data_IF_850641444622
#
_entry.id   IF_850641444622
#
_cell.length_a   1.000
_cell.length_b   1.000
_cell.length_c   1.000
_cell.angle_alpha   90.00
_cell.angle_beta   90.00
_cell.angle_gamma   90.00
#
_symmetry.space_group_name_H-M   'P 1'
#
loop_
_entity.id
_entity.type
_entity.pdbx_description
1 polymer ?
#
# COMPACT_ATOMS: atom_id res chain seq x y z
N UNK A 1 -23.70 -11.83 -3.07
CA UNK A 1 -22.67 -12.97 -2.02
C UNK A 1 -21.77 -12.36 -1.36
N UNK A 2 -21.68 -12.59 -0.11
CA UNK A 2 -20.63 -11.48 0.20
C UNK A 2 -19.18 -11.80 -0.21
N UNK A 3 -18.42 -11.21 -0.37
CA UNK A 3 -17.19 -12.20 -1.04
C UNK A 3 -16.04 -12.56 0.30
N UNK A 4 -15.63 -13.90 -0.29
CA UNK A 4 -14.77 -14.35 1.29
C UNK A 4 -13.20 -13.89 0.80
N UNK A 5 -12.80 -12.58 1.66
CA UNK A 5 -11.53 -12.21 1.53
C UNK A 5 -10.79 -13.33 2.40
N UNK A 6 -11.04 -14.04 3.12
CA UNK A 6 -10.31 -14.82 3.84
C UNK A 6 -9.80 -14.51 5.13
N UNK A 7 -8.78 -14.60 5.51
CA UNK A 7 -8.19 -14.06 6.68
C UNK A 7 -6.31 -13.93 6.32
N UNK A 8 -6.11 -13.31 7.37
CA UNK A 8 -4.04 -13.11 6.79
C UNK A 8 -3.50 -12.81 8.00
N UNK A 9 -2.37 -12.76 7.93
CA UNK A 9 -1.86 -12.04 8.86
C UNK A 9 -1.62 -10.69 9.17
N UNK A 10 -1.47 -9.82 9.45
CA UNK A 10 -1.47 -8.52 9.43
C UNK A 10 0.43 -8.14 9.29
N UNK A 11 0.40 -7.38 8.75
CA UNK A 11 2.00 -7.01 8.17
C UNK A 11 2.13 -5.44 9.34
N UNK A 12 1.24 -4.89 9.60
CA UNK A 12 1.16 -3.29 9.86
C UNK A 12 0.41 -3.36 11.34
N UNK A 13 1.36 -3.18 12.17
CA UNK A 13 0.90 -2.92 13.90
C UNK A 13 -0.15 -1.67 13.67
N UNK A 14 -0.88 -1.71 14.88
CA UNK A 14 -2.02 -0.30 15.13
C UNK A 14 -1.49 0.55 14.61
N UNK A 15 -0.22 0.99 14.80
CA UNK A 15 0.01 2.14 14.22
C UNK A 15 0.68 2.49 12.84
N UNK A 16 0.57 1.74 12.30
CA UNK A 16 0.27 1.24 10.76
C UNK A 16 2.15 1.16 10.77
N UNK A 17 2.55 1.12 11.24
CA UNK A 17 4.52 0.80 11.29
C UNK A 17 4.58 -1.25 10.82
N UNK A 18 6.00 -1.36 10.44
CA UNK A 18 5.99 -2.70 10.09
C UNK A 18 5.48 -3.65 11.31
N UNK A 19 5.09 -4.51 11.52
CA UNK A 19 5.31 -5.29 12.36
C UNK A 19 5.79 -6.92 12.29
N UNK A 20 7.01 -7.20 12.46
CA UNK A 20 7.47 -8.53 12.53
C UNK A 20 7.14 -9.44 13.29
N UNK A 21 6.35 -9.19 14.39
CA UNK A 21 5.77 -9.97 15.32
C UNK A 21 4.62 -10.79 14.44
N UNK A 22 3.81 -10.13 13.71
CA UNK A 22 2.82 -11.08 12.93
C UNK A 22 1.67 -11.69 14.06
N UNK A 23 1.19 -11.11 15.09
CA UNK A 23 0.59 -11.85 16.19
C UNK A 23 -0.82 -11.30 15.89
N UNK A 24 -1.38 -10.64 14.78
CA UNK A 24 -2.72 -10.01 14.56
C UNK A 24 -3.12 -11.05 13.45
N UNK A 25 -4.37 -11.17 13.37
CA UNK A 25 -4.93 -11.84 12.46
C UNK A 25 -6.35 -10.35 11.67
N UNK A 26 -6.04 -10.34 10.27
CA UNK A 26 -6.75 -9.67 9.65
C UNK A 26 -7.70 -9.96 8.81
N UNK A 27 -9.11 -9.47 9.09
CA UNK A 27 -10.13 -9.84 7.74
C UNK A 27 -10.59 -8.85 6.90
N UNK A 28 -11.63 -9.63 6.06
CA UNK A 28 -12.10 -8.57 5.36
C UNK A 28 -11.47 -7.70 4.23
N UNK A 29 -11.91 -6.93 3.62
CA UNK A 29 -10.97 -5.59 3.08
C UNK A 29 -9.72 -4.92 3.42
N UNK A 30 -9.84 -5.41 4.73
CA UNK A 30 -8.27 -5.09 5.48
C UNK A 30 -6.95 -6.14 4.85
N UNK A 31 -7.44 -7.51 4.39
CA UNK A 31 -6.37 -8.28 4.03
C UNK A 31 -5.83 -8.18 2.30
N UNK A 32 -6.82 -7.71 1.78
CA UNK A 32 -6.90 -6.96 0.39
C UNK A 32 -5.67 -6.15 0.14
N UNK A 33 -6.13 -4.74 1.34
CA UNK A 33 -5.21 -3.39 1.08
C UNK A 33 -4.24 -3.41 1.88
N UNK A 34 -3.77 -4.60 2.76
CA UNK A 34 -2.48 -4.55 3.07
C UNK A 34 -1.56 -5.52 1.99
N UNK A 35 -2.40 -6.36 1.19
CA UNK A 35 -1.55 -6.97 0.38
C UNK A 35 -1.32 -6.26 -0.85
N UNK A 36 -1.80 -5.58 -0.74
CA UNK A 36 -1.53 -3.67 -2.05
C UNK A 36 0.10 -3.40 -1.45
N UNK A 37 -0.20 -3.04 -0.17
CA UNK A 37 0.64 -2.39 0.63
C UNK A 37 1.48 -3.02 0.52
N UNK A 38 2.06 -4.43 1.00
CA UNK A 38 3.29 -5.45 0.90
C UNK A 38 3.79 -5.30 -0.54
N UNK A 39 2.97 -5.27 -1.46
CA UNK A 39 3.28 -5.38 -3.39
C UNK A 39 3.86 -4.26 -3.53
N UNK A 40 3.84 -3.00 -2.94
CA UNK A 40 4.26 -1.47 -3.20
C UNK A 40 5.92 -1.69 -2.58
N UNK A 41 5.84 -2.30 -1.27
CA UNK A 41 6.99 -2.17 -0.50
C UNK A 41 8.06 -3.11 -0.43
N UNK A 42 7.54 -4.41 -1.14
CA UNK A 42 8.04 -5.73 -1.69
C UNK A 42 9.34 -5.55 -2.90
N UNK A 43 10.67 -5.94 -2.96
CA UNK A 43 11.25 -6.04 -4.07
C UNK A 43 10.34 -6.99 -5.59
N UNK A 44 10.43 -7.07 -6.10
CA UNK A 44 10.16 -7.34 -7.51
C UNK A 44 11.75 -8.90 -6.74
N UNK A 45 11.13 -10.31 -7.41
CA UNK A 45 11.66 -11.24 -7.20
C UNK A 45 12.06 -11.93 -5.54
N UNK A 46 11.26 -11.15 -4.96
CA UNK A 46 11.36 -11.37 -3.59
C UNK A 46 10.34 -13.14 -3.32
N UNK A 47 9.31 -12.61 -4.31
CA UNK A 47 8.42 -14.37 -4.30
C UNK A 47 9.18 -15.02 -5.04
N UNK A 48 9.22 -16.21 -4.66
CA UNK A 48 10.17 -17.12 -5.71
C UNK A 48 8.92 -17.96 -6.67
N UNK A 49 7.95 -17.81 -6.04
CA UNK A 49 6.55 -18.20 -6.65
C UNK A 49 6.13 -16.88 -7.55
N UNK A 50 6.07 -15.62 -7.63
CA UNK A 50 5.49 -14.78 -8.27
C UNK A 50 6.37 -13.40 -8.37
N UNK A 51 7.95 -13.97 -9.17
CA UNK A 51 9.20 -13.27 -9.22
C UNK A 51 9.02 -11.66 -10.18
N UNK A 52 7.99 -10.99 -10.82
CA UNK A 52 7.64 -10.23 -11.03
C UNK A 52 6.88 -9.23 -10.19
N UNK A 53 6.24 -9.81 -9.36
CA UNK A 53 5.51 -9.11 -8.10
C UNK A 53 6.33 -8.11 -7.34
N UNK A 54 5.80 -6.53 -7.41
CA UNK A 54 6.37 -6.26 -6.31
C UNK A 54 7.50 -4.88 -6.89
N UNK A 55 7.36 -3.42 -6.13
CA UNK A 55 8.31 -2.51 -6.79
C UNK A 55 9.45 -1.97 -6.07
N UNK A 56 9.17 -2.13 -4.57
CA UNK A 56 10.27 -1.95 -3.72
C UNK A 56 10.28 0.07 -3.53
N UNK A 57 9.02 0.63 -3.52
CA UNK A 57 9.02 1.97 -3.25
C UNK A 57 10.00 2.12 -1.98
N UNK A 58 10.72 1.91 -0.93
CA UNK A 58 11.62 2.02 -0.09
C UNK A 58 12.91 2.56 -0.71
N UNK A 59 13.25 2.08 -2.08
CA UNK A 59 14.63 2.10 -2.73
C UNK A 59 14.22 4.03 -3.09
N UNK A 60 13.04 4.51 -3.13
CA UNK A 60 13.06 6.12 -3.04
C UNK A 60 13.46 6.89 -1.86
N UNK A 61 13.59 5.90 -0.88
CA UNK A 61 14.08 6.87 0.68
C UNK A 61 15.41 7.23 -0.13
N UNK A 62 15.89 8.61 0.47
CA UNK A 62 16.78 9.54 -0.25
C UNK A 62 17.08 9.23 -1.68
N UNK A 63 16.65 9.11 -2.64
CA UNK A 63 16.47 9.77 -3.97
C UNK A 63 16.14 10.85 -4.02
N UNK A 64 16.56 11.76 -5.15
CA UNK A 64 16.14 12.94 -5.73
C UNK A 64 14.98 12.72 -7.16
N UNK A 65 13.66 11.59 -7.17
CA UNK A 65 12.94 11.80 -8.05
C UNK A 65 12.11 12.69 -8.57
N UNK A 66 12.30 13.26 -10.00
CA UNK A 66 11.10 14.13 -10.83
C UNK A 66 10.17 13.84 -10.65
N UNK A 67 9.43 15.05 -10.96
CA UNK A 67 7.82 14.41 -11.01
C UNK A 67 7.86 13.69 -11.70
N UNK A 68 8.36 13.67 -13.19
CA UNK A 68 8.22 12.67 -13.87
C UNK A 68 8.15 11.36 -13.70
N UNK A 69 9.30 11.11 -12.87
CA UNK A 69 9.77 9.87 -12.18
C UNK A 69 8.72 9.48 -10.66
N UNK A 70 8.35 10.32 -10.34
CA UNK A 70 6.64 10.40 -9.61
C UNK A 70 5.39 10.24 -10.14
N UNK A 71 5.28 10.49 -11.30
CA UNK A 71 4.15 10.12 -12.06
C UNK A 71 4.28 8.95 -12.10
N UNK A 72 5.23 8.34 -13.09
CA UNK A 72 5.20 7.32 -13.65
C UNK A 72 5.18 5.83 -12.58
N UNK A 73 6.03 6.36 -11.14
CA UNK A 73 6.02 5.26 -10.06
C UNK A 73 4.29 5.21 -9.77
N UNK A 74 3.12 6.35 -9.90
CA UNK A 74 2.10 6.24 -9.72
C UNK A 74 1.44 5.40 -10.85
N UNK A 75 1.39 5.09 -12.03
CA UNK A 75 1.24 4.81 -13.08
C UNK A 75 1.72 2.96 -13.04
N UNK A 76 2.23 2.96 -11.90
CA UNK A 76 3.31 1.21 -11.35
C UNK A 76 2.62 0.90 -10.47
N UNK A 77 2.51 1.68 -9.38
CA UNK A 77 1.67 0.88 -8.20
C UNK A 77 0.49 0.69 -8.37
N UNK A 78 -0.39 1.45 -9.09
CA UNK A 78 -1.47 1.33 -10.19
C UNK A 78 -1.98 0.02 -10.58
N UNK A 79 -1.10 -0.39 -11.44
CA UNK A 79 -1.01 -1.58 -12.18
C UNK A 79 -0.51 -2.59 -11.26
N UNK A 80 -0.02 -2.61 -10.18
CA UNK A 80 0.46 -3.72 -8.98
C UNK A 80 -0.78 -3.70 -8.41
N UNK A 81 -1.60 -2.72 -7.89
CA UNK A 81 -2.68 -2.85 -7.33
C UNK A 81 -3.58 -3.76 -7.82
N UNK A 82 -3.91 -3.32 -9.54
CA UNK A 82 -4.87 -3.52 -10.36
C UNK A 82 -4.93 -5.16 -10.20
N UNK A 83 -3.37 -6.10 -10.29
CA UNK A 83 -3.23 -7.02 -9.92
C UNK A 83 -3.40 -7.88 -8.77
N UNK A 84 -4.03 -7.22 -7.56
CA UNK A 84 -4.38 -7.94 -6.47
C UNK A 84 -5.49 -8.59 -6.38
N UNK A 85 -6.07 -9.91 -6.48
CA UNK A 85 -6.96 -10.61 -6.10
C UNK A 85 -8.51 -9.68 -5.43
N UNK A 86 -9.26 -8.71 -5.82
CA UNK A 86 -10.53 -8.32 -4.61
C UNK A 86 -10.38 -6.75 -5.15
N UNK A 87 -8.71 -6.27 -6.04
CA UNK A 87 -9.40 -4.70 -6.46
C UNK A 87 -10.23 -4.80 -8.02
N UNK A 88 -11.37 -3.83 -7.88
CA UNK A 88 -11.89 -3.87 -9.03
C UNK A 88 -12.00 -2.44 -9.48
N UNK A 89 -11.07 -1.58 -9.13
CA UNK A 89 -10.08 -0.53 -9.51
C UNK A 89 -9.20 0.17 -8.73
N UNK A 90 -8.44 0.79 -8.94
CA UNK A 90 -7.44 1.78 -8.35
C UNK A 90 -6.67 3.30 -9.18
N UNK A 91 -6.51 3.68 -8.46
CA UNK A 91 -5.70 5.29 -8.98
C UNK A 91 -5.09 5.92 -8.14
N UNK A 92 -3.93 5.64 -8.23
CA UNK A 92 -2.79 6.01 -6.99
C UNK A 92 -1.34 7.35 -8.32
N UNK A 93 -1.05 7.74 -6.59
CA UNK A 93 -0.73 8.94 -6.94
C UNK A 93 0.82 9.32 -5.89
N UNK A 94 1.77 9.11 -6.43
CA UNK A 94 2.81 9.73 -5.04
C UNK A 94 3.72 11.01 -5.38
N UNK A 95 3.77 11.81 -4.50
CA UNK A 95 4.53 12.61 -4.33
C UNK A 95 5.48 12.70 -3.50
N UNK A 96 6.91 13.42 -3.37
CA UNK A 96 7.68 14.22 -2.50
C UNK A 96 7.49 15.30 -1.66
N UNK A 97 7.35 15.28 -0.11
CA UNK A 97 7.08 16.27 0.70
C UNK A 97 8.17 16.34 1.36
N UNK A 98 8.97 17.39 1.75
CA UNK A 98 10.04 17.02 2.83
C UNK A 98 11.17 16.29 2.72
N UNK A 99 11.20 15.62 1.82
CA UNK A 99 12.33 14.06 1.36
C UNK A 99 11.33 13.01 1.54
N UNK A 100 10.06 12.99 2.36
CA UNK A 100 9.42 12.09 2.85
C UNK A 100 8.41 11.49 1.44
N UNK A 101 8.35 10.28 0.94
CA UNK A 101 7.30 9.77 -0.26
C UNK A 101 6.23 9.35 0.06
N UNK A 102 5.00 10.50 0.13
CA UNK A 102 3.69 9.73 0.23
C UNK A 102 3.13 9.22 -1.55
N UNK A 103 2.75 8.18 -0.93
CA UNK A 103 1.73 7.37 -1.86
C UNK A 103 0.43 7.65 -1.02
N UNK A 104 -0.37 7.85 -2.30
CA UNK A 104 -2.01 7.93 -1.83
C UNK A 104 -2.77 6.71 -3.01
N UNK A 105 -3.05 5.77 -2.41
CA UNK A 105 -4.12 5.07 -3.85
C UNK A 105 -5.26 5.08 -3.25
N UNK A 106 -6.45 5.68 -4.11
CA UNK A 106 -7.67 5.04 -4.01
C UNK A 106 -8.06 4.14 -4.91
N UNK A 107 -8.52 3.09 -4.06
CA UNK A 107 -8.68 1.59 -4.35
C UNK A 107 -10.55 1.65 -3.87
N UNK A 108 -10.83 0.76 -5.20
CA UNK A 108 -12.36 -0.11 -5.55
C UNK A 108 -12.08 -1.29 -5.33
N UNK A 109 -12.65 -1.75 -3.99
CA UNK A 109 -12.95 -2.93 -3.78
C UNK A 109 -14.72 -3.34 -4.14
N UNK A 110 -15.00 -4.44 -4.32
CA UNK A 110 -16.28 -5.08 -4.83
C UNK A 110 -17.57 -4.62 -3.30
N UNK A 111 -17.09 -4.26 -2.15
CA UNK A 111 -17.87 -3.24 -1.09
C UNK A 111 -17.89 -1.83 -1.03
N UNK A 112 -16.24 -1.34 -1.78
CA UNK A 112 -16.46 0.26 -1.31
C UNK A 112 -15.70 0.63 -1.75
N UNK A 113 -15.37 1.62 -1.54
CA UNK A 113 -13.81 2.55 -1.90
C UNK A 113 -12.85 3.12 -0.59
N UNK A 114 -11.90 3.23 -0.64
CA UNK A 114 -10.47 2.66 0.29
C UNK A 114 -9.79 3.75 0.34
N UNK A 115 -9.18 4.62 0.74
CA UNK A 115 -8.16 5.46 0.92
C UNK A 115 -6.91 4.77 1.45
N UNK A 116 -5.77 4.23 0.55
CA UNK A 116 -4.78 3.93 0.86
C UNK A 116 -3.38 4.58 1.04
N UNK A 117 -2.71 4.89 2.53
CA UNK A 117 -1.52 5.75 2.18
C UNK A 117 -0.51 5.07 2.56
N UNK A 118 0.78 4.89 2.02
CA UNK A 118 2.06 4.94 2.32
C UNK A 118 3.08 6.08 2.28
N UNK A 119 3.73 6.21 3.50
CA UNK A 119 4.70 6.76 3.58
C UNK A 119 5.83 6.16 4.21
N UNK A 120 7.15 6.33 3.32
CA UNK A 120 8.39 6.02 3.62
C UNK A 120 8.88 7.35 3.97
N UNK A 121 9.01 7.94 4.67
CA UNK A 121 9.25 8.49 5.24
C UNK A 121 11.13 7.59 6.14
N UNK A 122 12.14 8.44 6.80
CA UNK A 122 13.01 7.92 7.40
C UNK A 122 12.42 6.67 8.14
N UNK A 123 12.88 5.46 8.51
CA UNK A 123 12.33 4.76 9.53
C UNK A 123 11.79 5.39 11.10
N UNK A 124 10.76 5.80 11.33
CA UNK A 124 10.63 6.65 12.80
C UNK A 124 9.24 6.58 13.03
N UNK A 125 8.15 6.58 11.64
CA UNK A 125 6.87 7.19 11.90
C UNK A 125 5.84 6.38 11.43
N UNK A 126 4.69 5.87 11.62
CA UNK A 126 3.32 5.93 10.63
C UNK A 126 2.16 6.17 11.90
N UNK A 127 1.09 6.82 10.21
CA UNK A 127 -0.08 7.65 11.59
C UNK A 127 -1.09 7.55 11.02
N UNK A 128 -2.40 6.61 11.69
CA UNK A 128 -3.44 7.41 11.05
C UNK A 128 -4.92 7.48 11.73
N UNK A 129 -5.51 8.29 10.57
CA UNK A 129 -6.89 8.73 11.36
C UNK A 129 -7.89 8.25 10.59
N UNK A 130 -9.11 8.19 10.82
CA UNK A 130 -10.48 8.25 10.18
C UNK A 130 -10.90 9.12 9.63
N UNK A 131 -11.49 9.72 8.41
CA UNK A 131 -11.95 10.71 7.91
C UNK A 131 -13.77 10.85 8.18
N UNK A 132 -14.13 11.91 9.60
CA UNK A 132 -15.59 11.80 10.08
C UNK A 132 -15.43 12.24 11.24
N UNK A 133 -16.10 13.89 11.75
CA UNK A 133 -16.87 14.78 11.06
C UNK A 133 -16.44 15.88 11.54
N UNK A 134 -16.73 17.05 10.86
CA UNK A 134 -16.72 18.54 11.33
C UNK A 134 -16.90 18.63 12.58
N UNK A 135 -16.21 19.90 13.23
CA UNK A 135 -16.93 20.06 14.64
C UNK A 135 -16.51 21.61 14.79
#
# INVERSE_FOLDING_TARGET
MALDYGDDLSTFGPDGSIDIDFDSVVEGPRVVLEAVARRWLMSSGALPWSPAEGVNVLRMINADPSPTDLYRLGELLEGEALQEPGVVGASVRAELRGGVLFIVGRLELAEGSYLLTVETGEARRVLFRPLGEAA
#
